data_IF_323473437029
#
_entry.id   IF_323473437029
#
_cell.length_a   1.000
_cell.length_b   1.000
_cell.length_c   1.000
_cell.angle_alpha   90.00
_cell.angle_beta   90.00
_cell.angle_gamma   90.00
#
_symmetry.space_group_name_H-M   'P 1'
#
loop_
_entity.id
_entity.type
_entity.pdbx_description
1 polymer ?
#
# COMPACT_ATOMS: atom_id res chain seq x y z
N UNK A 1 0.97 21.80 -21.81
CA UNK A 1 1.30 21.26 -22.83
C UNK A 1 0.52 20.03 -22.98
N UNK A 2 -0.40 20.10 -24.36
CA UNK A 2 -1.33 19.01 -24.78
C UNK A 2 -1.20 17.59 -24.68
N UNK A 3 -1.69 16.80 -24.36
CA UNK A 3 -2.56 15.62 -24.98
C UNK A 3 -3.54 15.44 -24.75
N UNK A 4 -5.06 15.44 -25.62
CA UNK A 4 -6.22 15.20 -25.35
C UNK A 4 -6.19 13.00 -26.13
N UNK A 5 -7.19 12.35 -25.59
CA UNK A 5 -8.25 11.86 -26.19
C UNK A 5 -9.15 11.04 -25.65
N UNK A 6 -10.38 12.15 -25.75
CA UNK A 6 -11.44 11.63 -26.21
C UNK A 6 -12.25 10.40 -25.84
N UNK A 7 -13.78 10.70 -24.96
CA UNK A 7 -15.19 10.92 -25.43
C UNK A 7 -15.89 9.66 -25.70
N UNK A 8 -16.81 9.32 -24.83
CA UNK A 8 -18.42 9.17 -24.89
C UNK A 8 -19.42 10.35 -24.60
N UNK A 9 -20.31 11.12 -25.15
CA UNK A 9 -21.22 11.33 -24.55
C UNK A 9 -22.56 11.15 -24.94
N UNK A 10 -23.54 10.84 -24.63
CA UNK A 10 -24.91 11.08 -24.50
C UNK A 10 -25.68 11.39 -23.44
N UNK A 11 -26.17 13.09 -23.64
CA UNK A 11 -27.21 14.17 -22.94
C UNK A 11 -28.61 13.79 -23.41
N UNK A 12 -29.67 13.38 -22.08
CA UNK A 12 -31.24 13.89 -22.64
C UNK A 12 -31.63 13.70 -21.27
N UNK A 13 -32.68 14.59 -21.26
CA UNK A 13 -32.66 15.29 -19.66
C UNK A 13 -34.45 15.03 -19.76
N UNK A 14 -35.07 15.01 -18.67
CA UNK A 14 -36.27 15.15 -17.99
C UNK A 14 -37.46 14.02 -17.96
N UNK A 15 -37.53 13.41 -17.03
CA UNK A 15 -39.43 13.61 -16.17
C UNK A 15 -39.35 12.89 -14.70
N UNK A 16 -39.70 12.60 -13.96
CA UNK A 16 -40.26 12.19 -12.72
C UNK A 16 -41.97 11.51 -13.30
N UNK A 17 -41.77 10.40 -12.70
CA UNK A 17 -42.75 9.64 -12.57
C UNK A 17 -42.75 8.15 -11.69
N UNK A 18 -43.16 8.34 -10.44
CA UNK A 18 -43.36 7.42 -9.34
C UNK A 18 -44.16 5.54 -9.57
N UNK A 19 -43.74 5.04 -10.17
CA UNK A 19 -44.28 3.43 -10.60
C UNK A 19 -44.15 2.47 -9.62
N UNK A 20 -44.06 2.00 -8.58
CA UNK A 20 -43.45 0.88 -7.82
C UNK A 20 -43.70 -0.16 -8.65
N UNK A 21 -42.51 -1.04 -8.82
CA UNK A 21 -42.24 -2.38 -9.83
C UNK A 21 -42.05 -2.91 -8.86
N UNK A 22 -42.40 -4.30 -9.81
CA UNK A 22 -42.07 -5.30 -8.69
C UNK A 22 -40.92 -6.03 -9.12
N UNK A 23 -39.77 -6.85 -8.52
CA UNK A 23 -38.67 -7.63 -8.69
C UNK A 23 -39.24 -8.73 -9.72
N UNK A 24 -38.60 -8.67 -10.58
CA UNK A 24 -38.30 -10.25 -11.51
C UNK A 24 -37.37 -10.77 -10.93
N UNK A 25 -37.28 -12.07 -10.59
CA UNK A 25 -36.22 -13.02 -10.29
C UNK A 25 -35.60 -13.03 -11.46
N UNK A 26 -34.18 -12.66 -11.54
CA UNK A 26 -33.01 -12.67 -12.13
C UNK A 26 -32.41 -14.24 -12.45
N UNK A 27 -32.48 -15.12 -13.42
CA UNK A 27 -32.04 -16.43 -13.44
C UNK A 27 -30.65 -16.39 -13.27
N UNK A 28 -30.01 -17.65 -12.88
CA UNK A 28 -28.84 -17.94 -12.27
C UNK A 28 -27.80 -17.78 -13.15
N UNK A 29 -26.74 -16.75 -13.26
CA UNK A 29 -25.64 -16.91 -14.31
C UNK A 29 -24.99 -18.25 -14.01
N UNK A 30 -24.69 -19.23 -14.69
CA UNK A 30 -24.37 -19.91 -15.03
C UNK A 30 -22.92 -20.37 -13.99
N UNK A 31 -21.90 -21.28 -13.35
CA UNK A 31 -20.98 -20.82 -13.11
C UNK A 31 -20.02 -20.80 -13.76
N UNK A 32 -19.34 -20.10 -13.93
CA UNK A 32 -18.21 -19.72 -14.57
C UNK A 32 -16.85 -20.73 -14.94
N UNK A 33 -16.73 -21.41 -15.43
CA UNK A 33 -15.75 -22.19 -15.63
C UNK A 33 -14.14 -21.70 -15.20
N UNK A 34 -13.91 -22.51 -14.42
CA UNK A 34 -12.39 -22.34 -13.93
C UNK A 34 -11.54 -22.46 -15.14
N UNK A 35 -11.43 -21.35 -15.69
CA UNK A 35 -10.05 -21.37 -16.22
C UNK A 35 -8.48 -21.46 -15.33
N UNK A 36 -8.01 -22.94 -15.35
CA UNK A 36 -6.69 -22.16 -14.68
C UNK A 36 -5.63 -21.36 -15.32
N UNK A 37 -5.16 -20.84 -13.73
CA UNK A 37 -4.70 -19.17 -14.02
C UNK A 37 -3.21 -19.53 -15.17
N UNK A 38 -3.22 -18.54 -16.00
CA UNK A 38 -2.18 -18.45 -17.17
C UNK A 38 -0.93 -17.96 -16.92
N UNK A 39 0.14 -18.16 -16.97
CA UNK A 39 1.34 -17.13 -16.63
C UNK A 39 1.79 -16.91 -15.55
N UNK A 40 2.09 -15.24 -15.11
CA UNK A 40 3.12 -15.58 -13.47
C UNK A 40 2.04 -15.74 -12.40
N UNK A 41 0.60 -15.75 -12.50
CA UNK A 41 -0.08 -15.98 -11.53
C UNK A 41 0.12 -17.73 -11.35
N UNK A 42 0.53 -18.56 -11.86
CA UNK A 42 0.22 -19.50 -12.22
C UNK A 42 2.33 -20.21 -11.68
N UNK A 43 3.00 -19.23 -11.81
CA UNK A 43 4.07 -19.36 -10.66
C UNK A 43 4.12 -18.98 -9.30
N UNK A 44 3.24 -17.94 -8.42
CA UNK A 44 3.50 -17.74 -7.58
C UNK A 44 2.16 -18.60 -7.08
N UNK A 45 0.96 -19.47 -7.49
CA UNK A 45 0.25 -20.01 -6.83
C UNK A 45 0.60 -21.53 -6.78
N UNK A 46 1.56 -21.51 -7.55
CA UNK A 46 2.32 -23.33 -7.43
C UNK A 46 4.05 -23.18 -6.81
N UNK A 47 3.44 -22.00 -5.94
CA UNK A 47 5.32 -21.60 -5.37
C UNK A 47 4.49 -22.40 -3.65
N UNK A 48 5.48 -23.36 -3.33
CA UNK A 48 4.98 -23.93 -1.63
C UNK A 48 5.03 -22.77 -0.29
N UNK A 49 4.24 -22.78 0.34
CA UNK A 49 3.78 -21.48 1.17
C UNK A 49 5.73 -21.21 2.12
N UNK A 50 6.53 -22.47 2.07
CA UNK A 50 7.94 -22.15 2.59
C UNK A 50 8.98 -21.31 1.60
N UNK A 51 8.77 -21.17 0.54
CA UNK A 51 9.22 -19.34 -0.28
C UNK A 51 9.34 -18.30 0.64
N UNK A 52 8.33 -18.54 1.34
CA UNK A 52 7.93 -16.70 2.03
C UNK A 52 8.39 -16.53 2.85
N UNK A 53 10.02 -17.37 3.32
CA UNK A 53 11.02 -17.40 4.37
C UNK A 53 11.95 -16.12 3.74
N UNK A 54 12.18 -14.79 4.58
CA UNK A 54 13.39 -13.94 4.43
C UNK A 54 12.39 -13.15 3.18
N UNK A 55 11.46 -13.38 2.39
CA UNK A 55 10.71 -12.63 1.24
C UNK A 55 10.86 -11.03 1.73
N UNK A 56 10.06 -10.93 3.03
CA UNK A 56 10.13 -9.23 3.50
C UNK A 56 11.41 -8.48 3.35
N UNK A 57 12.54 -9.17 4.01
CA UNK A 57 13.52 -8.26 3.96
C UNK A 57 14.33 -7.99 2.27
N UNK A 58 14.35 -9.58 1.36
CA UNK A 58 14.50 -9.19 0.59
C UNK A 58 13.70 -8.39 -0.61
N UNK A 59 12.19 -7.88 -0.35
CA UNK A 59 11.27 -6.81 -0.99
C UNK A 59 12.39 -5.21 -0.37
N UNK A 60 12.11 -5.60 1.03
CA UNK A 60 12.73 -4.58 1.28
C UNK A 60 14.06 -3.63 1.24
N UNK A 61 14.87 -4.64 0.86
CA UNK A 61 16.40 -4.38 -0.08
C UNK A 61 16.03 -4.00 -1.43
N UNK A 62 15.32 -4.47 -2.00
CA UNK A 62 14.50 -4.08 -3.81
C UNK A 62 14.19 -2.71 -3.49
N UNK A 63 13.11 -2.25 -2.68
CA UNK A 63 12.35 -1.18 -2.62
C UNK A 63 13.09 0.03 -1.95
N UNK A 64 14.35 -0.21 -1.38
CA UNK A 64 15.09 0.24 -0.60
C UNK A 64 16.19 1.33 -1.72
N UNK A 65 16.49 0.35 -2.37
CA UNK A 65 17.02 0.77 -3.92
C UNK A 65 16.03 2.10 -4.99
N UNK A 66 15.01 1.24 -4.86
CA UNK A 66 14.33 1.78 -5.84
C UNK A 66 13.66 3.27 -5.25
N UNK A 67 13.18 3.28 -4.04
CA UNK A 67 12.59 4.85 -3.33
C UNK A 67 13.45 5.56 -2.96
N UNK A 68 15.00 5.32 -2.78
CA UNK A 68 16.33 6.15 -2.22
C UNK A 68 17.19 5.99 -3.59
N UNK A 69 16.45 5.60 -4.82
CA UNK A 69 17.50 6.09 -6.05
C UNK A 69 19.21 5.30 -5.73
N UNK A 70 19.33 4.23 -5.12
CA UNK A 70 20.28 3.82 -4.57
C UNK A 70 20.72 2.54 -4.90
N UNK A 71 21.78 2.22 -4.82
CA UNK A 71 22.38 0.40 -5.02
C UNK A 71 22.09 0.65 -6.88
N UNK A 72 21.18 -0.89 -6.77
CA UNK A 72 21.07 -0.55 -8.53
C UNK A 72 20.48 0.21 -9.07
N UNK A 73 19.64 0.91 -8.34
CA UNK A 73 18.87 1.93 -8.71
C UNK A 73 19.80 3.20 -8.87
N UNK A 74 20.93 3.31 -8.49
CA UNK A 74 21.63 5.23 -8.86
C UNK A 74 21.56 5.48 -9.86
N UNK A 75 21.35 4.70 -11.08
CA UNK A 75 20.91 4.93 -12.23
C UNK A 75 19.08 4.79 -12.22
N UNK A 76 18.42 5.76 -12.49
CA UNK A 76 16.80 5.45 -12.72
C UNK A 76 16.46 5.17 -14.11
N UNK A 77 17.35 4.85 -15.05
CA UNK A 77 17.09 4.15 -16.29
C UNK A 77 17.34 2.64 -16.27
N UNK A 78 17.00 2.21 -15.17
CA UNK A 78 17.23 0.64 -14.93
C UNK A 78 15.89 -0.34 -14.90
N UNK A 79 15.81 -1.41 -15.04
CA UNK A 79 14.83 -1.98 -14.35
C UNK A 79 15.99 -3.54 -13.57
N UNK A 80 15.19 -4.20 -12.47
CA UNK A 80 15.71 -4.81 -11.28
C UNK A 80 14.78 -5.77 -11.92
N UNK A 81 15.85 -7.30 -11.39
CA UNK A 81 14.86 -8.43 -12.06
C UNK A 81 14.92 -9.09 -10.64
N UNK A 82 13.94 -10.01 -10.13
CA UNK A 82 13.40 -10.80 -9.05
C UNK A 82 12.52 -11.95 -8.85
N UNK A 83 13.41 -12.94 -8.21
CA UNK A 83 11.95 -14.04 -8.26
C UNK A 83 11.20 -13.74 -7.22
N UNK A 84 10.43 -15.09 -7.01
CA UNK A 84 9.40 -15.67 -5.96
C UNK A 84 9.32 -15.37 -4.08
N UNK A 85 11.25 -15.19 -3.74
CA UNK A 85 11.46 -14.84 -2.52
C UNK A 85 11.70 -13.52 -2.51
N UNK A 86 11.57 -12.88 -3.49
CA UNK A 86 12.11 -11.37 -3.15
C UNK A 86 13.33 -11.15 -4.13
N UNK A 87 14.28 -12.69 -4.19
CA UNK A 87 16.19 -12.40 -4.26
C UNK A 87 16.30 -11.61 -5.33
N UNK A 88 16.95 -10.62 -5.44
CA UNK A 88 17.48 -9.96 -6.67
C UNK A 88 18.49 -11.00 -7.47
N UNK A 89 18.31 -11.20 -8.96
CA UNK A 89 18.75 -11.96 -10.09
C UNK A 89 19.60 -11.24 -10.74
N UNK A 90 19.47 -9.72 -11.03
CA UNK A 90 20.05 -8.84 -11.99
C UNK A 90 19.29 -7.75 -12.57
N UNK A 91 19.92 -6.92 -12.74
CA UNK A 91 19.12 -5.71 -13.48
C UNK A 91 19.84 -5.24 -15.14
N UNK A 92 19.13 -4.59 -15.62
CA UNK A 92 19.67 -4.32 -17.04
C UNK A 92 19.75 -2.49 -17.13
N UNK A 93 20.23 -1.62 -17.68
CA UNK A 93 19.77 -0.45 -18.53
C UNK A 93 18.37 -0.92 -19.77
N UNK A 94 17.98 0.46 -19.37
CA UNK A 94 16.32 0.89 -20.44
C UNK A 94 17.11 0.58 -22.07
N UNK A 95 16.37 0.12 -23.04
CA UNK A 95 16.80 0.58 -23.96
C UNK A 95 15.81 2.13 -24.42
N UNK A 96 16.09 2.27 -25.84
CA UNK A 96 15.75 3.62 -26.26
C UNK A 96 14.34 3.45 -26.51
N UNK A 97 13.55 2.55 -26.45
CA UNK A 97 11.83 2.36 -26.35
C UNK A 97 11.35 1.36 -25.42
N UNK A 98 10.03 1.69 -24.96
CA UNK A 98 9.44 0.83 -24.46
C UNK A 98 9.49 -0.73 -24.55
N UNK A 99 9.27 -0.69 -26.21
CA UNK A 99 9.62 -1.78 -26.68
C UNK A 99 10.72 -2.40 -26.71
N UNK A 100 11.84 -1.92 -26.95
CA UNK A 100 13.25 -2.59 -26.97
C UNK A 100 13.60 -3.29 -25.36
N UNK A 101 12.94 -1.89 -24.51
CA UNK A 101 13.18 -2.17 -22.58
C UNK A 101 12.28 -3.61 -22.53
N UNK A 102 10.94 -3.82 -23.13
CA UNK A 102 10.77 -4.99 -22.79
C UNK A 102 11.09 -6.26 -23.85
N UNK A 103 11.54 -6.02 -24.41
CA UNK A 103 12.49 -7.17 -25.42
C UNK A 103 14.11 -7.71 -24.32
N UNK A 104 14.46 -6.25 -23.92
CA UNK A 104 15.59 -6.80 -23.07
C UNK A 104 15.45 -7.44 -22.32
N UNK A 105 14.17 -7.31 -21.26
CA UNK A 105 13.65 -8.07 -19.95
C UNK A 105 13.62 -9.48 -20.10
N UNK A 106 13.09 -9.93 -21.69
CA UNK A 106 12.45 -10.92 -22.02
C UNK A 106 14.02 -11.81 -21.82
N UNK A 107 14.76 -11.30 -22.76
CA UNK A 107 15.52 -11.88 -23.33
C UNK A 107 16.93 -11.92 -21.64
N UNK A 108 16.81 -11.08 -20.73
CA UNK A 108 17.28 -11.32 -19.80
C UNK A 108 16.63 -12.64 -18.86
N UNK A 109 15.19 -12.78 -19.08
CA UNK A 109 14.53 -13.76 -18.46
C UNK A 109 15.24 -15.36 -18.83
N UNK A 110 15.32 -15.25 -20.54
CA UNK A 110 15.72 -16.53 -20.81
C UNK A 110 17.26 -16.63 -20.77
N UNK A 111 18.08 -15.73 -20.18
CA UNK A 111 19.35 -15.83 -20.01
C UNK A 111 19.11 -16.75 -18.25
N UNK A 112 18.38 -16.05 -17.62
CA UNK A 112 18.01 -16.78 -15.95
C UNK A 112 17.88 -18.18 -16.42
N UNK A 113 17.15 -18.36 -16.96
CA UNK A 113 16.91 -19.52 -17.06
C UNK A 113 17.92 -20.86 -17.73
N UNK A 114 18.29 -20.44 -18.80
CA UNK A 114 19.36 -20.87 -19.47
C UNK A 114 20.59 -21.25 -18.26
N UNK A 115 21.07 -20.38 -17.33
CA UNK A 115 21.90 -20.06 -16.58
C UNK A 115 21.44 -21.15 -15.27
N UNK A 116 20.04 -21.69 -15.09
CA UNK A 116 19.79 -22.37 -13.68
C UNK A 116 19.46 -21.34 -12.67
N UNK A 117 19.61 -20.00 -12.84
CA UNK A 117 19.67 -19.60 -11.74
C UNK A 117 17.56 -19.51 -11.32
N UNK A 118 16.83 -19.22 -12.55
CA UNK A 118 15.54 -20.23 -11.56
C UNK A 118 14.71 -21.02 -12.90
N UNK A 119 13.83 -21.45 -12.13
CA UNK A 119 13.22 -22.79 -12.49
C UNK A 119 12.41 -22.64 -14.04
N UNK A 120 11.43 -21.50 -14.34
CA UNK A 120 10.61 -21.35 -15.18
C UNK A 120 10.85 -19.26 -14.99
N UNK A 121 10.19 -18.80 -16.43
CA UNK A 121 10.10 -17.96 -17.16
C UNK A 121 8.84 -17.71 -17.75
N UNK A 122 8.13 -16.27 -17.93
CA UNK A 122 6.94 -16.23 -18.08
C UNK A 122 6.92 -14.66 -18.94
N UNK A 123 6.84 -14.53 -20.40
CA UNK A 123 7.41 -13.05 -21.01
C UNK A 123 6.42 -11.99 -20.73
N UNK A 124 7.23 -11.10 -20.25
CA UNK A 124 6.22 -10.38 -20.30
C UNK A 124 5.52 -9.18 -21.52
N UNK A 125 4.66 -8.59 -21.97
CA UNK A 125 4.12 -7.35 -22.66
C UNK A 125 3.57 -6.12 -22.27
N UNK A 126 3.57 -4.88 -22.74
CA UNK A 126 3.52 -3.56 -22.27
C UNK A 126 1.88 -3.85 -21.22
N UNK A 127 1.54 -4.52 -21.17
CA UNK A 127 0.08 -4.76 -20.66
C UNK A 127 -0.10 -5.97 -19.61
N UNK A 128 0.90 -6.72 -19.15
CA UNK A 128 1.24 -7.99 -18.81
C UNK A 128 2.64 -8.06 -18.37
N UNK A 129 2.13 -8.29 -16.89
CA UNK A 129 3.73 -8.82 -16.15
C UNK A 129 4.14 -10.21 -16.48
N UNK A 130 5.36 -10.03 -16.44
CA UNK A 130 6.14 -11.59 -16.93
C UNK A 130 7.21 -12.13 -15.54
N UNK A 131 7.73 -13.20 -15.51
CA UNK A 131 8.43 -13.67 -14.32
C UNK A 131 9.73 -14.15 -14.90
N UNK A 132 10.98 -14.26 -14.30
CA UNK A 132 10.98 -12.99 -13.25
C UNK A 132 10.28 -11.73 -13.00
N UNK A 133 10.00 -11.30 -12.04
CA UNK A 133 9.24 -10.54 -12.18
C UNK A 133 10.52 -9.04 -12.46
N UNK A 134 10.20 -7.82 -13.05
CA UNK A 134 10.37 -6.72 -13.16
C UNK A 134 9.84 -5.59 -12.85
N UNK A 135 11.45 -4.58 -11.86
CA UNK A 135 10.85 -3.56 -11.45
C UNK A 135 11.40 -1.92 -11.96
N UNK A 136 10.93 -1.01 -12.75
CA UNK A 136 12.11 0.22 -12.98
C UNK A 136 11.88 0.66 -11.99
N UNK A 137 13.05 1.29 -12.05
CA UNK A 137 13.96 2.09 -11.23
C UNK A 137 13.07 3.54 -11.04
N UNK A 138 12.96 4.21 -12.27
CA UNK A 138 12.17 5.55 -12.36
C UNK A 138 10.79 5.02 -11.82
N UNK A 139 10.97 5.54 -10.59
CA UNK A 139 9.42 6.07 -9.91
C UNK A 139 8.88 7.15 -9.09
N UNK A 140 8.28 8.02 -10.53
CA UNK A 140 8.64 9.58 -10.37
C UNK A 140 7.21 10.33 -9.99
N UNK A 141 6.32 9.43 -9.21
CA UNK A 141 5.15 9.19 -8.28
C UNK A 141 5.79 9.29 -7.02
N UNK A 142 6.71 8.74 -6.57
CA UNK A 142 7.42 8.73 -5.07
C UNK A 142 8.67 10.04 -5.32
N UNK A 143 8.79 11.10 -4.76
CA UNK A 143 9.63 11.26 -4.49
C UNK A 143 10.15 11.48 -2.96
N UNK A 144 10.74 10.61 -2.08
CA UNK A 144 10.65 10.51 -0.83
C UNK A 144 11.61 11.32 -0.05
N UNK A 145 12.56 11.76 -0.45
CA UNK A 145 13.30 13.44 -0.28
C UNK A 145 12.48 14.82 0.02
N UNK A 146 11.56 14.65 -1.33
CA UNK A 146 10.97 15.70 -1.05
C UNK A 146 9.60 15.84 0.00
N UNK A 147 8.91 14.37 -0.38
CA UNK A 147 8.24 13.95 0.48
C UNK A 147 8.32 14.09 2.15
N UNK A 148 9.52 13.76 2.43
CA UNK A 148 9.91 14.38 3.64
C UNK A 148 10.12 15.46 4.35
N UNK A 149 10.71 16.61 3.20
CA UNK A 149 10.28 17.84 3.37
C UNK A 149 9.60 18.83 3.43
N UNK A 150 8.39 18.43 2.97
CA UNK A 150 6.83 18.78 2.79
C UNK A 150 6.43 18.53 4.51
N UNK A 151 6.52 16.91 5.27
CA UNK A 151 5.99 16.67 6.27
C UNK A 151 6.49 17.24 7.39
N UNK A 152 7.87 17.35 7.41
CA UNK A 152 8.89 18.03 8.12
C UNK A 152 8.65 19.39 8.32
N UNK A 153 8.04 20.65 7.07
CA UNK A 153 7.37 21.43 6.88
C UNK A 153 9.23 22.42 6.56
N UNK A 154 9.69 21.90 6.28
CA UNK A 154 10.52 22.67 5.87
C UNK A 154 11.02 24.25 5.15
N UNK A 155 9.60 23.79 4.21
CA UNK A 155 9.72 25.54 3.79
C UNK A 155 8.29 26.05 4.26
N UNK A 156 7.86 27.01 4.82
CA UNK A 156 6.92 27.79 4.87
C UNK A 156 5.98 27.50 4.57
N UNK A 157 6.04 27.32 3.74
CA UNK A 157 4.18 26.81 2.27
C UNK A 157 3.88 25.54 2.61
N UNK A 158 4.72 25.06 3.39
CA UNK A 158 4.37 23.34 3.59
C UNK A 158 3.98 23.43 5.05
N UNK A 159 4.10 24.24 5.94
CA UNK A 159 3.24 24.55 7.28
C UNK A 159 2.06 24.16 7.39
N UNK A 160 1.19 24.20 8.19
CA UNK A 160 -0.24 24.05 8.19
C UNK A 160 -0.98 24.53 9.17
N UNK A 161 -2.10 25.17 9.56
CA UNK A 161 -2.52 25.96 10.82
C UNK A 161 -4.33 26.03 10.37
N UNK A 162 -5.20 25.52 11.41
CA UNK A 162 -6.43 25.82 11.17
C UNK A 162 -7.50 25.23 12.26
N UNK A 163 -8.91 24.64 11.89
CA UNK A 163 -9.52 24.17 13.11
C UNK A 163 -10.42 22.84 11.95
N UNK A 164 -10.37 21.92 12.35
CA UNK A 164 -11.25 20.70 12.20
C UNK A 164 -12.42 20.08 13.12
N UNK A 165 -13.30 20.05 13.07
CA UNK A 165 -14.41 19.70 14.09
C UNK A 165 -14.14 20.59 15.77
N UNK A 166 -13.56 19.64 16.64
CA UNK A 166 -13.19 20.35 17.60
C UNK A 166 -11.62 20.62 18.07
N UNK A 167 -10.89 20.21 17.15
CA UNK A 167 -9.26 20.68 16.83
C UNK A 167 -9.29 21.98 16.21
N UNK A 168 -8.18 22.74 17.36
CA UNK A 168 -7.54 23.93 16.65
C UNK A 168 -6.12 23.61 16.70
N UNK A 169 -5.04 23.88 15.04
CA UNK A 169 -4.03 23.35 15.17
C UNK A 169 -3.34 24.69 14.62
N UNK A 170 -2.16 25.03 15.41
CA UNK A 170 -1.58 26.21 15.19
C UNK A 170 -1.91 27.91 14.92
N UNK A 171 -1.94 28.58 14.43
CA UNK A 171 -2.37 29.90 13.96
C UNK A 171 -1.69 30.25 12.75
N UNK A 172 -2.60 31.48 11.85
CA UNK A 172 -1.55 31.87 10.40
C UNK A 172 -0.35 32.76 10.76
N UNK A 173 0.11 33.40 12.00
CA UNK A 173 1.24 34.24 12.28
C UNK A 173 2.33 32.66 12.30
N UNK A 174 1.66 31.75 12.93
CA UNK A 174 3.06 30.83 14.06
C UNK A 174 2.62 29.25 12.82
N UNK A 175 2.09 29.10 11.31
CA UNK A 175 2.16 27.92 11.16
C UNK A 175 2.94 26.59 11.73
N UNK A 176 2.64 25.65 11.82
CA UNK A 176 3.69 24.75 11.97
C UNK A 176 3.10 22.88 10.92
N UNK A 177 4.48 21.98 11.00
CA UNK A 177 4.36 21.23 10.38
C UNK A 177 3.61 20.26 10.16
N UNK A 178 3.45 19.06 9.31
CA UNK A 178 2.18 18.28 8.97
C UNK A 178 2.55 17.35 10.48
N UNK A 179 4.37 17.08 10.70
CA UNK A 179 4.34 15.78 11.47
C UNK A 179 3.60 16.49 13.14
N UNK A 180 3.85 17.80 13.25
CA UNK A 180 2.95 18.26 14.37
C UNK A 180 1.80 18.36 14.67
N UNK A 181 1.35 18.13 13.07
CA UNK A 181 -0.11 18.23 13.21
C UNK A 181 -0.62 16.73 13.68
N UNK A 182 -0.17 15.69 12.59
CA UNK A 182 -0.45 14.40 13.09
C UNK A 182 0.03 13.63 14.70
N UNK A 183 0.71 14.44 15.10
CA UNK A 183 1.04 14.07 16.50
C UNK A 183 -0.34 14.68 17.78
N UNK A 184 -0.69 16.08 17.26
CA UNK A 184 -1.27 17.01 17.47
C UNK A 184 -2.50 16.17 17.50
N UNK A 185 -3.10 15.97 16.39
CA UNK A 185 -4.32 15.10 16.04
C UNK A 185 -4.49 13.57 17.28
N UNK A 186 -3.13 12.80 16.47
CA UNK A 186 -3.54 11.09 17.14
C UNK A 186 -3.37 11.59 18.67
N UNK A 187 -2.61 12.60 19.59
CA UNK A 187 -2.79 12.76 20.87
C UNK A 187 -3.79 12.83 21.52
N UNK A 188 -4.83 13.99 20.69
CA UNK A 188 -6.27 14.48 20.98
C UNK A 188 -7.24 13.58 20.58
N UNK A 189 -7.18 12.97 19.73
CA UNK A 189 -8.20 11.71 19.38
C UNK A 189 -8.04 10.25 20.42
N UNK A 190 -6.62 10.38 20.61
CA UNK A 190 -6.73 9.02 21.71
C UNK A 190 -6.80 9.38 23.22
N UNK A 191 -6.76 10.79 23.55
CA UNK A 191 -7.35 10.85 24.96
C UNK A 191 -8.70 11.21 25.03
N UNK A 192 -9.38 11.79 24.11
CA UNK A 192 -10.85 11.51 23.66
C UNK A 192 -11.64 10.11 23.86
N UNK A 193 -10.36 8.66 23.70
CA UNK A 193 -10.59 7.50 23.26
C UNK A 193 -11.89 7.50 21.69
N UNK A 194 -11.57 8.64 21.18
CA UNK A 194 -12.09 8.35 19.56
C UNK A 194 -11.17 7.77 18.93
N UNK A 195 -10.08 6.73 19.55
CA UNK A 195 -9.26 6.02 18.52
C UNK A 195 -8.98 5.30 19.28
N UNK A 196 -8.48 3.59 19.11
CA UNK A 196 -7.56 2.30 19.71
C UNK A 196 -6.66 1.68 18.58
N UNK A 197 -5.73 2.02 18.92
CA UNK A 197 -4.62 1.96 17.20
C UNK A 197 -3.83 1.06 18.70
N UNK A 198 -2.70 0.32 17.43
CA UNK A 198 -1.74 -0.84 18.20
C UNK A 198 -0.41 0.45 18.10
N UNK A 199 0.69 0.19 19.08
CA UNK A 199 1.94 1.19 19.03
C UNK A 199 2.81 1.38 17.85
N UNK A 200 3.05 2.84 17.78
CA UNK A 200 3.50 2.66 16.65
C UNK A 200 3.17 3.23 14.73
N UNK A 201 1.70 2.90 14.94
CA UNK A 201 0.40 3.19 13.85
C UNK A 201 0.46 4.31 13.24
N UNK A 202 0.89 5.40 14.60
CA UNK A 202 0.80 6.91 14.44
C UNK A 202 2.09 6.73 13.27
N UNK A 203 3.30 6.71 13.64
CA UNK A 203 4.86 6.21 12.59
C UNK A 203 4.31 5.82 11.23
N UNK A 204 3.65 5.01 11.14
CA UNK A 204 3.06 4.38 9.78
C UNK A 204 2.04 4.69 8.88
N UNK A 205 1.33 5.84 9.54
CA UNK A 205 0.16 6.73 9.38
C UNK A 205 1.35 8.32 8.37
N UNK A 206 2.37 8.71 9.32
CA UNK A 206 3.07 9.13 8.56
C UNK A 206 3.86 8.39 7.36
N UNK A 207 4.20 7.31 7.57
CA UNK A 207 4.85 6.25 6.16
C UNK A 207 4.11 6.90 4.82
N UNK A 208 2.25 6.36 5.13
CA UNK A 208 1.46 6.12 4.30
C UNK A 208 1.05 7.85 3.70
N UNK A 209 1.36 8.83 4.40
CA UNK A 209 0.92 10.22 3.65
C UNK A 209 2.21 10.17 2.48
N UNK A 210 3.15 9.89 3.15
CA UNK A 210 4.52 10.35 1.96
C UNK A 210 4.74 9.45 0.68
N UNK A 211 3.95 7.89 0.78
CA UNK A 211 3.82 7.08 -0.31
C UNK A 211 2.67 7.72 -0.92
N UNK A 212 1.32 8.01 0.04
CA UNK A 212 0.19 7.86 -1.11
C UNK A 212 0.24 9.40 -1.74
N UNK A 213 0.69 10.38 -0.73
CA UNK A 213 0.84 11.58 -2.26
C UNK A 213 2.00 12.62 -2.01
N UNK A 214 3.06 11.97 -1.46
CA UNK A 214 4.47 12.72 -1.20
C UNK A 214 4.24 14.06 -0.49
N UNK A 215 3.15 13.88 0.64
CA UNK A 215 2.69 15.06 1.44
C UNK A 215 1.85 16.61 1.01
N UNK A 216 1.33 15.91 -0.43
CA UNK A 216 1.07 17.09 -1.50
C UNK A 216 -0.44 17.45 -1.12
N UNK A 217 -0.65 18.77 -0.66
CA UNK A 217 -2.09 19.05 -0.40
C UNK A 217 -3.51 18.25 -1.15
N UNK A 218 -2.51 18.94 -2.38
CA UNK A 218 -3.97 19.12 -3.67
C UNK A 218 -3.49 17.51 -4.38
N UNK A 219 -3.13 16.36 -3.97
CA UNK A 219 -2.88 15.16 -4.72
C UNK A 219 -4.30 14.49 -5.20
N UNK A 220 -4.09 14.16 -6.49
CA UNK A 220 -5.54 13.80 -7.06
C UNK A 220 -4.85 12.08 -7.83
N UNK A 221 -5.48 11.42 -7.63
CA UNK A 221 -5.53 9.95 -8.29
C UNK A 221 -5.93 10.04 -9.13
N UNK A 222 -6.22 9.27 -10.38
CA UNK A 222 -7.06 8.92 -11.71
C UNK A 222 -7.93 8.32 -10.80
N UNK A 223 -7.89 6.99 -9.82
CA UNK A 223 -9.31 6.46 -9.18
C UNK A 223 -10.16 7.49 -8.21
N UNK A 224 -9.89 9.26 -8.52
CA UNK A 224 -10.61 10.06 -7.60
C UNK A 224 -10.26 10.31 -6.23
N UNK A 225 -9.34 9.55 -5.31
CA UNK A 225 -8.58 9.71 -4.06
C UNK A 225 -8.30 11.04 -3.80
N UNK A 226 -8.30 11.85 -3.22
CA UNK A 226 -7.83 13.10 -2.70
C UNK A 226 -7.13 13.46 -1.60
N UNK A 227 -6.58 14.80 -1.68
CA UNK A 227 -5.31 15.10 -0.70
C UNK A 227 -4.22 14.14 -0.23
N UNK A 228 -3.99 14.73 1.17
CA UNK A 228 -2.03 13.74 1.86
C UNK A 228 -2.63 12.59 2.15
N UNK A 229 -3.92 12.24 2.41
CA UNK A 229 -3.87 10.58 2.83
C UNK A 229 -4.22 9.81 1.59
N UNK A 230 -4.86 11.02 0.22
CA UNK A 230 -5.47 9.69 -0.95
C UNK A 230 -6.49 8.68 -0.85
N UNK A 231 -7.84 9.79 0.45
CA UNK A 231 -9.18 9.12 0.54
C UNK A 231 -9.95 9.17 -0.67
N UNK A 232 -10.48 8.02 -1.14
CA UNK A 232 -12.07 8.49 -1.84
C UNK A 232 -12.86 9.31 -1.32
N UNK A 233 -13.79 9.49 -2.11
CA UNK A 233 -14.61 10.62 -1.80
C UNK A 233 -15.93 9.99 -1.12
N UNK A 234 -15.86 8.08 -1.06
CA UNK A 234 -16.63 7.29 -0.53
C UNK A 234 -16.21 7.38 0.82
N UNK A 235 -14.55 7.23 1.34
CA UNK A 235 -14.15 6.97 2.58
C UNK A 235 -14.33 8.63 3.71
N UNK A 236 -14.33 9.82 2.34
CA UNK A 236 -14.57 10.60 3.08
C UNK A 236 -15.59 11.09 3.42
N UNK A 237 -16.48 10.96 3.17
CA UNK A 237 -18.32 10.94 3.12
C UNK A 237 -18.41 10.21 4.87
N UNK A 238 -17.74 9.54 4.51
CA UNK A 238 -18.38 8.27 5.85
C UNK A 238 -17.76 8.64 7.15
N UNK A 239 -16.56 9.43 6.97
CA UNK A 239 -15.95 10.17 7.89
C UNK A 239 -16.58 11.68 8.05
N UNK A 240 -17.60 12.02 7.53
CA UNK A 240 -18.50 13.58 7.41
C UNK A 240 -17.68 14.29 7.26
N UNK A 241 -17.41 14.34 6.10
CA UNK A 241 -16.62 15.51 5.18
C UNK A 241 -16.78 16.09 4.26
N UNK A 242 -17.64 17.14 4.58
CA UNK A 242 -18.50 17.58 2.94
C UNK A 242 -17.17 17.64 2.07
N UNK A 243 -18.02 17.92 0.51
CA UNK A 243 -16.87 18.15 -0.32
C UNK A 243 -15.83 19.53 -0.82
N UNK A 244 -16.26 20.57 -0.02
CA UNK A 244 -15.97 21.66 0.18
C UNK A 244 -14.54 21.31 1.14
N UNK A 245 -14.52 20.27 2.18
CA UNK A 245 -13.12 20.07 3.00
C UNK A 245 -12.60 19.14 2.17
N UNK A 246 -12.56 18.24 0.70
CA UNK A 246 -11.56 17.48 0.69
C UNK A 246 -10.74 17.41 0.92
N UNK A 247 -9.75 18.64 0.53
CA UNK A 247 -8.15 19.07 1.01
C UNK A 247 -8.11 19.63 2.23
N UNK A 248 -9.02 19.33 3.03
CA UNK A 248 -8.35 19.94 4.42
C UNK A 248 -7.70 19.00 5.05
N UNK A 249 -6.33 19.68 5.36
CA UNK A 249 -5.13 18.65 5.53
C UNK A 249 -5.81 17.89 6.92
N UNK A 250 -6.09 18.74 8.42
CA UNK A 250 -6.78 18.30 9.34
C UNK A 250 -8.03 17.50 9.22
N UNK A 251 -8.69 17.62 8.32
CA UNK A 251 -9.83 16.49 8.48
C UNK A 251 -9.47 15.01 7.67
N UNK A 252 -8.16 15.22 6.99
CA UNK A 252 -7.63 14.30 5.97
C UNK A 252 -6.81 13.24 7.58
N UNK A 253 -6.09 13.51 8.35
CA UNK A 253 -5.39 13.37 9.17
C UNK A 253 -6.18 12.44 10.16
N UNK A 254 -7.08 13.85 10.40
CA UNK A 254 -8.60 12.76 11.22
C UNK A 254 -9.24 11.83 11.03
N UNK A 255 -9.68 11.96 9.68
CA UNK A 255 -10.77 10.80 8.69
C UNK A 255 -9.39 9.80 9.04
N UNK A 256 -7.99 9.67 8.75
CA UNK A 256 -7.11 8.28 8.15
C UNK A 256 -6.82 7.53 9.80
N UNK A 257 -6.85 8.24 10.45
CA UNK A 257 -6.74 7.59 11.98
C UNK A 257 -8.34 7.08 13.03
N UNK A 258 -9.29 7.94 11.90
CA UNK A 258 -10.98 6.91 12.67
C UNK A 258 -10.88 5.89 11.64
N UNK A 259 -10.48 5.91 10.04
CA UNK A 259 -10.67 4.58 9.44
C UNK A 259 -9.72 3.69 9.20
N UNK A 260 -8.52 4.18 10.27
CA UNK A 260 -7.69 2.64 10.47
C UNK A 260 -8.12 2.14 11.92
N UNK A 261 -8.32 3.03 12.69
CA UNK A 261 -9.12 2.64 13.75
C UNK A 261 -10.39 1.75 13.84
N UNK A 262 -11.38 1.82 12.90
CA UNK A 262 -12.57 1.10 12.38
C UNK A 262 -11.90 -0.25 11.96
N UNK A 263 -10.87 0.12 10.85
CA UNK A 263 -10.13 -1.24 10.23
C UNK A 263 -9.53 -2.44 10.99
N UNK A 264 -9.14 -1.47 12.61
CA UNK A 264 -8.40 -2.17 13.10
C UNK A 264 -9.66 -3.20 14.12
N UNK A 265 -10.60 -2.89 14.56
CA UNK A 265 -11.96 -3.51 15.87
C UNK A 265 -12.65 -4.38 14.51
N UNK A 266 -12.49 -4.12 13.33
CA UNK A 266 -13.05 -4.70 11.83
C UNK A 266 -11.87 -6.20 12.12
N UNK A 267 -10.90 -6.11 11.74
CA UNK A 267 -10.16 -7.02 11.92
C UNK A 267 -9.45 -8.08 12.89
N UNK A 268 -9.56 -7.51 14.30
CA UNK A 268 -9.23 -7.91 15.18
C UNK A 268 -9.96 -9.23 15.85
N UNK A 269 -11.00 -9.77 15.46
CA UNK A 269 -11.87 -10.86 15.88
C UNK A 269 -11.08 -12.27 14.51
N UNK A 270 -10.83 -12.06 13.70
CA UNK A 270 -10.26 -12.83 12.62
C UNK A 270 -8.97 -13.09 12.35
N UNK A 271 -8.45 -11.49 13.27
CA UNK A 271 -6.94 -11.97 13.67
C UNK A 271 -6.69 -12.62 14.69
N UNK A 272 -7.02 -12.20 16.20
CA UNK A 272 -6.91 -13.24 16.76
C UNK A 272 -7.13 -14.73 17.37
N UNK A 273 -8.17 -15.10 16.09
CA UNK A 273 -8.80 -16.20 16.22
C UNK A 273 -7.43 -17.40 15.17
N UNK A 274 -6.84 -16.41 14.33
CA UNK A 274 -5.80 -17.15 13.53
C UNK A 274 -4.66 -17.12 14.03
N UNK A 275 -4.07 -16.08 15.09
CA UNK A 275 -3.03 -15.71 15.11
C UNK A 275 -3.06 -14.74 16.80
N UNK A 276 -3.76 -15.19 17.41
CA UNK A 276 -3.70 -14.82 18.85
C UNK A 276 -2.68 -15.65 19.68
N UNK A 277 -2.30 -17.37 19.30
CA UNK A 277 -1.15 -17.75 20.31
C UNK A 277 0.12 -17.16 19.52
N UNK A 278 0.49 -16.40 18.84
CA UNK A 278 1.90 -15.96 17.99
C UNK A 278 2.01 -15.23 19.41
N UNK A 279 3.66 -15.15 19.47
CA UNK A 279 4.32 -14.41 20.60
C UNK A 279 4.07 -12.84 20.40
N UNK A 280 3.92 -12.26 21.64
CA UNK A 280 3.07 -10.61 21.75
C UNK A 280 3.28 -9.80 20.51
N UNK A 281 5.21 -9.72 20.84
CA UNK A 281 5.67 -8.39 19.91
C UNK A 281 5.60 -8.84 18.50
N UNK A 282 5.37 -10.19 18.08
CA UNK A 282 5.27 -11.08 16.67
C UNK A 282 3.74 -10.62 16.01
N UNK A 283 2.68 -11.00 17.23
CA UNK A 283 1.60 -10.82 16.75
C UNK A 283 1.13 -9.50 16.81
N UNK A 284 1.51 -8.56 17.45
CA UNK A 284 1.41 -6.94 17.42
C UNK A 284 2.14 -6.19 15.98
N UNK A 285 2.81 -6.70 15.56
CA UNK A 285 3.82 -6.25 14.59
C UNK A 285 3.30 -6.48 13.23
N UNK A 286 3.09 -8.03 12.97
CA UNK A 286 2.00 -8.26 12.26
C UNK A 286 0.48 -7.69 11.81
N UNK A 287 -0.16 -8.05 13.23
CA UNK A 287 -1.66 -7.36 13.21
C UNK A 287 -1.45 -5.45 12.70
N UNK A 288 -0.12 -5.17 13.03
CA UNK A 288 0.12 -3.67 12.61
C UNK A 288 0.36 -3.42 11.02
N UNK A 289 1.13 -4.46 10.49
CA UNK A 289 1.49 -4.67 9.14
C UNK A 289 -0.07 -4.80 8.52
N UNK A 290 -0.80 -5.42 8.77
CA UNK A 290 -2.03 -6.13 8.11
C UNK A 290 -2.98 -4.90 8.28
N UNK A 291 -3.09 -3.77 8.97
CA UNK A 291 -3.58 -2.40 9.27
C UNK A 291 -2.90 -1.38 7.97
N UNK A 292 -1.76 -1.62 7.80
CA UNK A 292 -1.22 -0.72 6.62
C UNK A 292 -1.86 -1.35 5.44
N UNK A 293 -1.69 -2.87 5.15
CA UNK A 293 -2.41 -3.15 3.92
C UNK A 293 -4.01 -2.81 3.68
N UNK A 294 -4.65 -3.23 5.32
CA UNK A 294 -6.16 -2.46 5.44
C UNK A 294 -6.51 -1.35 4.60
N UNK A 295 -5.80 -0.30 5.12
CA UNK A 295 -5.43 1.19 4.81
C UNK A 295 -5.92 0.93 3.01
N UNK A 296 -4.35 0.52 2.29
CA UNK A 296 -4.78 0.35 0.78
C UNK A 296 -5.19 -0.61 0.29
N UNK A 297 -6.01 -1.86 0.42
CA UNK A 297 -6.12 -2.81 0.09
C UNK A 297 -7.71 -2.34 0.59
N UNK A 298 -8.01 -2.05 1.77
CA UNK A 298 -9.53 -2.27 2.70
C UNK A 298 -9.89 -3.64 3.71
N UNK A 299 -10.22 -3.32 4.28
CA UNK A 299 -10.61 -4.21 5.37
C UNK A 299 -11.03 -5.44 5.10
N UNK A 300 -12.10 -6.06 4.25
CA UNK A 300 -13.01 -7.27 4.02
C UNK A 300 -11.82 -7.62 3.48
N UNK A 301 -11.30 -7.06 2.07
CA UNK A 301 -10.00 -8.22 1.76
C UNK A 301 -9.20 -8.90 2.53
N UNK A 302 -8.14 -7.91 3.70
CA UNK A 302 -7.60 -8.31 4.15
C UNK A 302 -8.64 -9.28 5.55
N UNK A 303 -9.41 -9.23 6.19
CA UNK A 303 -10.51 -9.96 6.79
C UNK A 303 -10.36 -11.42 6.02
N UNK A 304 -10.74 -11.29 4.51
CA UNK A 304 -10.74 -12.86 3.77
C UNK A 304 -9.15 -13.65 3.57
N UNK A 305 -8.32 -13.09 3.93
CA UNK A 305 -7.04 -13.15 3.80
C UNK A 305 -7.18 -14.08 5.60
N UNK A 306 -7.63 -13.63 6.10
CA UNK A 306 -7.58 -13.92 8.12
C UNK A 306 -8.79 -15.43 8.30
N UNK A 307 -9.69 -15.08 7.31
CA UNK A 307 -11.25 -16.25 8.05
C UNK A 307 -10.64 -17.43 7.16
N UNK A 308 -11.83 -18.21 7.25
CA UNK A 308 -11.60 -19.52 6.64
C UNK A 308 -12.24 -19.26 4.79
N UNK A 309 -11.27 -20.57 4.13
CA UNK A 309 -11.62 -20.95 3.17
C UNK A 309 -10.19 -20.68 2.30
N UNK A 310 -10.18 -20.39 0.91
CA UNK A 310 -9.08 -20.75 -0.12
C UNK A 310 -7.84 -19.46 0.12
N UNK A 311 -8.31 -18.34 0.11
CA UNK A 311 -7.75 -17.01 0.77
C UNK A 311 -7.07 -16.97 1.57
N UNK A 312 -7.47 -18.16 2.33
CA UNK A 312 -6.92 -18.03 4.04
C UNK A 312 -5.73 -19.23 4.07
N UNK A 313 -5.84 -20.25 3.22
CA UNK A 313 -4.70 -21.12 3.26
C UNK A 313 -3.29 -20.89 3.39
N UNK A 314 -2.68 -19.90 3.14
CA UNK A 314 -1.35 -19.00 3.46
C UNK A 314 -1.46 -18.53 4.97
N UNK A 315 -2.27 -17.79 5.68
CA UNK A 315 -2.94 -17.55 6.87
C UNK A 315 -2.69 -18.82 7.85
N UNK A 316 -3.38 -19.83 7.38
CA UNK A 316 -3.57 -20.86 8.27
C UNK A 316 -1.72 -21.57 8.39
N UNK A 317 -1.31 -21.87 7.17
CA UNK A 317 0.15 -22.57 7.01
C UNK A 317 0.96 -21.39 8.02
N UNK A 318 1.13 -20.31 7.85
CA UNK A 318 1.91 -19.03 9.13
C UNK A 318 1.51 -19.08 10.09
N UNK A 319 0.26 -19.56 10.42
CA UNK A 319 0.07 -19.67 11.25
C UNK A 319 0.36 -20.64 12.49
N UNK A 320 0.52 -22.15 11.97
CA UNK A 320 1.09 -22.98 12.57
C UNK A 320 2.36 -23.15 12.29
N UNK A 321 3.31 -22.54 11.50
CA UNK A 321 4.76 -22.77 11.18
C UNK A 321 5.36 -21.60 11.44
N UNK A 322 4.72 -20.36 12.47
CA UNK A 322 5.37 -19.26 12.60
C UNK A 322 6.81 -18.70 13.40
N UNK A 323 7.46 -19.94 14.04
CA UNK A 323 8.55 -20.21 14.61
C UNK A 323 9.27 -19.79 13.39
N UNK A 324 9.14 -20.18 11.96
CA UNK A 324 10.06 -20.26 10.80
C UNK A 324 9.80 -18.29 10.33
N UNK A 325 9.62 -17.69 10.47
CA UNK A 325 8.63 -16.40 9.86
C UNK A 325 8.64 -15.72 10.97
N UNK A 326 9.22 -14.51 10.53
CA UNK A 326 9.00 -13.15 10.70
C UNK A 326 7.53 -12.23 10.76
N UNK A 327 7.02 -11.60 11.43
CA UNK A 327 5.76 -11.23 10.97
C UNK A 327 5.44 -10.59 9.73
N UNK A 328 6.80 -9.76 9.28
CA UNK A 328 6.92 -9.22 7.36
C UNK A 328 6.93 -10.12 6.76
N UNK A 329 7.36 -11.81 7.14
CA UNK A 329 7.42 -12.78 5.69
C UNK A 329 5.68 -13.18 5.82
N UNK A 330 5.06 -13.26 7.18
CA UNK A 330 4.25 -13.57 7.31
C UNK A 330 3.33 -12.61 6.56
N UNK A 331 2.91 -11.77 7.01
CA UNK A 331 2.24 -9.99 6.16
C UNK A 331 2.33 -10.44 4.50
N UNK A 332 3.49 -10.68 4.30
CA UNK A 332 3.63 -10.50 2.92
C UNK A 332 3.34 -11.71 1.78
N UNK A 333 3.45 -13.04 2.89
CA UNK A 333 3.21 -14.12 2.58
C UNK A 333 1.89 -14.35 1.87
N UNK A 334 1.43 -13.69 2.56
CA UNK A 334 -0.67 -13.93 3.01
C UNK A 334 -0.90 -13.08 1.13
N UNK A 335 -0.12 -11.78 1.15
CA UNK A 335 -0.50 -11.42 -0.28
C UNK A 335 -0.13 -11.73 -1.10
N UNK A 336 1.65 -12.39 -1.25
CA UNK A 336 1.98 -12.59 -2.27
C UNK A 336 0.93 -13.86 -2.57
N UNK A 337 1.39 -15.02 -1.80
CA UNK A 337 0.00 -16.25 -2.51
C UNK A 337 -1.31 -15.96 -2.75
N UNK A 338 -1.52 -14.91 -2.49
CA UNK A 338 -2.59 -14.14 -3.19
C UNK A 338 -3.12 -13.79 -4.00
N UNK A 339 -1.69 -13.04 -4.76
CA UNK A 339 -1.67 -12.58 -6.07
C UNK A 339 -2.29 -12.74 -7.43
N UNK A 340 -3.09 -11.79 -7.87
CA UNK A 340 -4.50 -12.12 -8.71
C UNK A 340 -5.26 -12.41 -8.19
N UNK A 341 -5.63 -12.69 -7.31
CA UNK A 341 -6.83 -12.55 -6.34
C UNK A 341 -7.46 -11.47 -5.89
N UNK A 342 -8.51 -11.64 -5.31
CA UNK A 342 -9.26 -10.69 -4.32
C UNK A 342 -8.61 -9.04 -5.06
N UNK A 343 -8.51 -8.89 -5.99
CA UNK A 343 -7.79 -7.72 -6.49
C UNK A 343 -6.55 -7.31 -6.12
N UNK A 344 -5.52 -8.54 -5.66
CA UNK A 344 -4.27 -8.08 -4.98
C UNK A 344 -3.21 -8.13 -6.34
N UNK A 345 -2.90 -7.09 -6.65
CA UNK A 345 -1.82 -6.92 -7.77
C UNK A 345 -0.29 -6.87 -6.62
N UNK A 346 0.71 -6.96 -8.05
CA UNK A 346 2.06 -6.06 -7.15
C UNK A 346 2.17 -4.85 -6.39
N UNK A 347 1.68 -4.26 -6.99
CA UNK A 347 1.55 -3.01 -5.78
C UNK A 347 1.14 -2.99 -4.50
N UNK A 348 -0.01 -4.08 -4.09
CA UNK A 348 -0.30 -4.40 -2.81
C UNK A 348 1.11 -5.01 -2.34
N UNK A 349 1.94 -5.81 -2.94
CA UNK A 349 3.13 -6.41 -2.38
C UNK A 349 4.14 -5.47 -1.73
N UNK A 350 4.15 -4.38 -2.62
CA UNK A 350 5.08 -3.58 -2.09
C UNK A 350 4.62 -2.33 -1.33
N UNK A 351 3.60 -2.26 -1.44
CA UNK A 351 3.05 -1.19 -0.44
C UNK A 351 3.29 -0.96 1.08
N UNK A 352 3.31 -1.95 1.79
CA UNK A 352 3.83 -2.41 3.00
C UNK A 352 5.00 -2.05 3.37
N UNK A 353 6.05 -2.27 2.13
CA UNK A 353 7.54 -2.18 2.24
C UNK A 353 7.89 -0.67 1.86
N UNK A 354 6.97 -0.15 1.18
CA UNK A 354 7.09 1.37 0.87
C UNK A 354 6.65 2.06 1.92
N UNK A 355 5.65 2.10 2.81
CA UNK A 355 5.24 2.61 4.16
C UNK A 355 6.44 2.03 4.86
N UNK A 356 7.37 0.86 5.73
CA UNK A 356 7.75 0.76 6.17
C UNK A 356 9.09 1.74 6.36
N UNK A 357 9.57 1.82 5.20
CA UNK A 357 10.95 2.43 4.37
C UNK A 357 10.44 3.97 4.46
N UNK A 358 9.22 4.55 4.13
CA UNK A 358 8.88 5.85 4.29
C UNK A 358 9.45 6.32 5.85
N UNK A 359 9.04 5.38 6.74
CA UNK A 359 8.91 5.86 8.04
C UNK A 359 10.57 5.51 8.36
N UNK A 360 10.94 4.46 8.05
CA UNK A 360 12.65 4.30 8.80
C UNK A 360 13.38 5.62 8.11
N UNK A 361 12.66 6.20 6.50
CA UNK A 361 13.50 7.39 6.56
C UNK A 361 13.36 8.27 7.58
N UNK A 362 12.18 8.30 7.61
CA UNK A 362 11.62 10.14 8.70
C UNK A 362 12.53 9.42 9.84
N UNK A 363 12.47 8.30 10.69
CA UNK A 363 13.15 8.08 12.16
C UNK A 363 14.48 7.87 11.99
N UNK A 364 15.49 8.01 11.04
CA UNK A 364 16.68 8.26 10.60
C UNK A 364 16.76 9.74 10.26
N UNK A 365 15.94 10.76 9.92
CA UNK A 365 16.46 12.04 10.49
C UNK A 365 16.93 12.48 11.30
N UNK A 366 17.45 14.03 11.45
CA UNK A 366 18.66 14.27 12.55
C UNK A 366 17.05 15.37 12.98
N UNK A 367 15.65 15.53 12.82
CA UNK A 367 15.04 16.22 13.43
C UNK A 367 14.31 15.25 14.55
N UNK A 368 14.00 13.95 13.82
CA UNK A 368 12.74 12.73 14.40
C UNK A 368 13.56 11.82 15.08
N UNK A 369 14.94 11.22 15.01
CA UNK A 369 15.42 10.37 15.03
C UNK A 369 15.49 9.87 16.93
N UNK A 370 16.11 11.25 17.62
CA UNK A 370 15.43 11.28 19.05
C UNK A 370 14.41 11.51 19.80
N UNK A 371 13.36 11.53 18.65
CA UNK A 371 12.48 11.95 19.61
C UNK A 371 11.51 10.99 19.82
N UNK A 372 10.72 10.86 20.52
CA UNK A 372 9.46 9.71 21.27
C UNK A 372 8.58 9.17 19.91
N UNK A 373 8.30 10.07 18.82
CA UNK A 373 8.03 9.60 17.86
C UNK A 373 8.73 8.51 17.13
N UNK A 374 9.74 8.14 17.21
CA UNK A 374 10.98 7.34 16.54
C UNK A 374 11.58 6.17 17.85
N UNK A 375 10.66 6.89 19.26
CA UNK A 375 11.65 5.68 19.70
C UNK A 375 10.13 4.11 19.83
N UNK A 376 10.81 2.93 19.73
CA UNK A 376 10.28 1.75 19.94
C UNK A 376 9.56 1.30 20.97
N UNK A 377 7.82 1.62 21.33
CA UNK A 377 7.73 1.53 22.30
C UNK A 377 8.26 -0.05 22.93
N UNK A 378 8.71 -0.21 23.99
CA UNK A 378 9.34 -1.10 24.69
C UNK A 378 8.11 -1.89 24.86
#
# INVERSE_FOLDING_TARGET
MNYLIKCCLVMTTLASLSLAARAEPQDPVPDTVTTEPAGWVQVVRNSPYWVSQGVHQNILTIRRWVLGESGYCSNTDRHILFDMRGRFLGYMDNGDTRAETQQRINNLRTTLVTRGEVEQQVPGAPDTTGYPFALACDQPHVDLPEAMARYLGTLPGDRIWGAWDDITFASQDKPRPLHEALDYVYSTRSSQQRIDLPAGMQRLIAGQLMIESGGRQRAHSAANARGIMQLSTTALADCGIEPANYWHRLAQLDCALRLTSQNARNLRADFDARFGHLPAGKREELFTLLLVQAFHGGASRVGELLAEGELARPAAYFAEHHDSYTAGDIAFGMVFHNLGRNRLGLASLYYVADVQLATEALCHSPRLKDTGFCSTPE
#
